data_IF_689071260705
#
_entry.id   IF_689071260705
#
_cell.length_a   1.000
_cell.length_b   1.000
_cell.length_c   1.000
_cell.angle_alpha   90.00
_cell.angle_beta   90.00
_cell.angle_gamma   90.00
#
_symmetry.space_group_name_H-M   'P 1'
#
loop_
_entity.id
_entity.type
_entity.pdbx_description
1 polymer ?
#
# COMPACT_ATOMS: atom_id res chain seq x y z
N UNK A 1 17.94 2.19 -2.09
CA UNK A 1 17.60 1.94 -0.87
C UNK A 1 17.05 4.15 -0.31
N UNK A 2 16.53 4.52 0.46
CA UNK A 2 16.39 5.27 1.15
C UNK A 2 17.01 5.76 2.18
N UNK A 3 16.82 7.14 2.73
CA UNK A 3 17.97 7.87 3.18
C UNK A 3 17.80 6.73 4.85
N UNK A 4 17.35 6.11 4.69
CA UNK A 4 17.23 5.21 5.98
C UNK A 4 17.90 3.55 6.11
N UNK A 5 18.54 3.45 4.92
CA UNK A 5 18.75 1.97 3.88
C UNK A 5 17.84 1.02 4.00
N UNK A 6 16.36 1.20 3.92
CA UNK A 6 15.30 0.48 3.23
C UNK A 6 15.40 0.29 1.96
N UNK A 7 15.09 -0.63 1.49
CA UNK A 7 14.95 -1.47 -0.23
C UNK A 7 14.03 -1.78 -0.10
N UNK A 8 13.66 -1.39 -1.68
CA UNK A 8 12.61 -1.74 -2.41
C UNK A 8 10.92 -1.20 -2.08
N UNK A 9 11.48 0.20 -1.06
CA UNK A 9 9.90 0.63 -0.50
C UNK A 9 8.86 1.05 -1.85
N UNK A 10 9.23 1.41 -3.22
CA UNK A 10 8.48 1.18 -3.84
C UNK A 10 9.15 0.65 -5.37
N UNK A 11 8.20 -0.33 -5.37
CA UNK A 11 8.29 -1.40 -6.65
C UNK A 11 8.68 -2.40 -5.91
N UNK A 12 9.03 -3.76 -6.83
CA UNK A 12 8.67 -5.32 -6.36
C UNK A 12 7.60 -6.00 -6.03
N UNK A 13 7.29 -5.61 -4.98
CA UNK A 13 5.93 -6.19 -4.32
C UNK A 13 5.33 -5.15 -3.56
N UNK A 14 3.83 -4.85 -3.48
CA UNK A 14 2.77 -3.84 -2.67
C UNK A 14 3.62 -4.84 -0.91
N UNK A 15 3.13 -3.87 0.33
CA UNK A 15 3.68 -4.34 0.98
C UNK A 15 2.04 -4.35 1.79
N UNK A 16 1.44 -5.08 2.53
CA UNK A 16 0.63 -5.62 3.57
C UNK A 16 1.45 -4.55 4.48
N UNK A 17 0.05 -3.71 5.04
CA UNK A 17 0.00 -2.80 6.56
C UNK A 17 -1.54 -3.57 7.51
N UNK A 18 -0.96 -3.67 8.49
CA UNK A 18 -1.80 -3.44 9.75
C UNK A 18 -3.11 -2.32 9.57
N UNK A 19 -3.03 -1.40 8.57
CA UNK A 19 -3.72 -0.30 8.48
C UNK A 19 -5.33 -0.41 7.68
N UNK A 20 -6.18 0.19 8.38
CA UNK A 20 -7.32 -0.24 8.16
C UNK A 20 -7.74 0.54 6.86
N UNK A 21 -8.58 0.69 5.55
CA UNK A 21 -9.59 1.12 4.66
C UNK A 21 -9.76 2.98 4.88
N UNK A 22 -8.57 3.87 5.16
CA UNK A 22 -9.36 5.14 5.59
C UNK A 22 -8.93 6.10 4.52
N UNK A 23 -9.44 7.14 4.66
CA UNK A 23 -9.16 9.04 3.53
C UNK A 23 -7.83 9.36 4.48
N UNK A 24 -7.58 10.18 3.87
CA UNK A 24 -6.53 11.35 4.53
C UNK A 24 -7.55 12.57 5.26
N UNK A 25 -7.23 12.44 6.90
CA UNK A 25 -7.95 13.82 7.34
C UNK A 25 -7.91 15.21 6.15
N UNK A 26 -8.83 15.76 6.69
CA UNK A 26 -9.70 16.33 5.27
C UNK A 26 -10.41 16.48 4.00
N UNK A 27 -10.49 14.76 3.37
CA UNK A 27 -10.58 14.68 2.92
C UNK A 27 -12.74 14.73 2.57
N UNK A 28 -12.96 14.80 1.64
CA UNK A 28 -14.59 15.15 1.93
C UNK A 28 -15.03 14.28 0.96
N UNK A 29 -14.11 12.85 0.72
CA UNK A 29 -14.97 11.93 0.19
C UNK A 29 -15.60 11.01 1.81
N UNK A 30 -15.60 10.06 1.19
CA UNK A 30 -16.78 8.67 1.89
C UNK A 30 -15.77 7.41 1.40
N UNK A 31 -15.62 6.55 2.72
CA UNK A 31 -15.27 5.00 2.47
C UNK A 31 -16.68 4.35 2.21
N UNK A 32 -16.75 3.72 0.75
CA UNK A 32 -18.05 3.04 0.83
C UNK A 32 -17.71 1.84 1.92
N UNK A 33 -18.97 1.52 2.48
CA UNK A 33 -19.74 0.29 3.39
C UNK A 33 -18.81 -1.20 2.65
N UNK A 34 -17.67 -1.86 3.04
CA UNK A 34 -17.14 -3.00 2.78
C UNK A 34 -18.10 -4.13 3.06
N UNK A 35 -18.08 -5.19 2.62
CA UNK A 35 -18.61 -6.80 2.62
C UNK A 35 -17.39 -7.49 3.56
N UNK A 36 -16.30 -7.29 3.06
CA UNK A 36 -15.33 -7.76 3.97
C UNK A 36 -14.14 -6.95 4.59
N UNK A 37 -13.43 -7.09 5.45
CA UNK A 37 -11.94 -6.33 6.31
C UNK A 37 -11.50 -6.17 4.70
N UNK A 38 -10.44 -4.88 4.36
CA UNK A 38 -9.85 -4.55 4.01
C UNK A 38 -8.41 -3.85 4.49
N UNK A 39 -7.23 -3.82 3.99
CA UNK A 39 -5.93 -3.46 4.65
C UNK A 39 -5.47 -2.77 3.10
N UNK A 40 -4.81 -1.74 3.71
CA UNK A 40 -3.95 -0.90 2.86
C UNK A 40 -2.54 -1.57 2.59
N UNK A 41 -2.60 -1.48 1.36
CA UNK A 41 -1.04 -1.60 0.84
C UNK A 41 -0.34 -0.29 0.26
N UNK A 42 0.80 -0.75 0.61
CA UNK A 42 1.93 0.33 0.19
C UNK A 42 2.98 0.08 -1.00
N UNK A 43 3.43 0.55 -1.53
CA UNK A 43 4.93 0.78 -2.12
C UNK A 43 5.19 0.16 -3.37
N UNK A 44 3.66 -0.75 -4.09
CA UNK A 44 3.02 -1.04 -5.42
C UNK A 44 4.15 -1.95 -5.73
N UNK A 45 3.85 -2.45 -6.73
CA UNK A 45 4.74 -3.66 -7.45
C UNK A 45 5.64 -3.49 -8.79
N UNK A 46 6.58 -4.59 -9.06
CA UNK A 46 7.32 -4.29 -10.55
C UNK A 46 6.18 -4.18 -11.21
N UNK A 47 5.13 -4.69 -11.54
CA UNK A 47 3.74 -4.17 -12.50
C UNK A 47 3.44 -2.83 -12.52
N UNK A 48 4.07 -1.92 -11.74
CA UNK A 48 3.50 -0.37 -12.07
C UNK A 48 4.89 0.96 -12.43
N UNK A 49 4.39 1.77 -13.13
CA UNK A 49 5.35 2.68 -13.26
C UNK A 49 5.45 3.49 -12.83
N UNK A 50 6.87 4.34 -13.00
CA UNK A 50 7.57 5.23 -12.07
C UNK A 50 6.70 6.84 -12.50
N UNK A 51 5.75 6.97 -14.00
CA UNK A 51 5.83 8.17 -14.32
C UNK A 51 4.22 7.85 -14.95
N UNK A 52 3.54 9.25 -15.12
CA UNK A 52 1.98 9.14 -15.56
C UNK A 52 1.10 9.01 -14.59
N UNK A 53 0.16 9.41 -14.88
CA UNK A 53 -1.79 9.35 -14.11
C UNK A 53 -1.39 8.01 -12.94
N UNK A 54 -0.82 7.47 -13.40
CA UNK A 54 -0.90 5.73 -12.18
C UNK A 54 0.63 5.34 -11.68
N UNK A 55 1.64 6.63 -11.57
CA UNK A 55 2.78 6.73 -11.38
C UNK A 55 2.74 6.57 -9.47
N UNK A 56 4.13 5.35 -9.61
CA UNK A 56 3.79 4.77 -8.40
C UNK A 56 4.76 6.21 -7.18
N UNK A 57 3.94 6.23 -6.25
CA UNK A 57 4.37 7.31 -5.36
C UNK A 57 4.93 6.85 -3.84
N UNK A 58 5.85 7.45 -2.43
CA UNK A 58 5.65 7.23 -1.08
C UNK A 58 4.62 7.52 -0.90
N UNK A 59 3.51 7.94 -1.52
CA UNK A 59 2.15 8.39 -0.64
C UNK A 59 0.67 7.76 -0.86
N UNK A 60 1.17 6.97 -1.99
CA UNK A 60 0.24 5.62 -2.75
C UNK A 60 -0.15 4.93 -2.35
N UNK A 61 -1.64 4.64 -2.49
CA UNK A 61 -2.17 3.64 -1.14
C UNK A 61 -3.42 2.64 -2.21
N UNK A 62 -3.55 1.75 -1.82
CA UNK A 62 -4.55 0.44 -2.69
C UNK A 62 -5.17 0.15 -1.05
N UNK A 63 -6.60 -0.07 -1.05
CA UNK A 63 -7.25 -0.85 -0.22
C UNK A 63 -7.73 -2.24 -1.10
N UNK A 64 -7.34 -3.31 -0.24
CA UNK A 64 -7.70 -4.61 -0.76
C UNK A 64 -8.17 -5.26 -0.03
N UNK A 65 -9.07 -6.55 -0.14
CA UNK A 65 -9.53 -7.53 1.07
C UNK A 65 -8.47 -8.08 1.91
N UNK A 66 -8.61 -8.18 2.92
CA UNK A 66 -7.61 -9.00 3.61
C UNK A 66 -7.14 -10.34 3.76
N UNK A 67 -8.18 -10.95 2.61
CA UNK A 67 -8.01 -12.27 2.37
C UNK A 67 -7.42 -12.64 0.96
N UNK A 68 -7.07 -11.74 0.36
CA UNK A 68 -6.54 -11.49 -0.86
C UNK A 68 -5.28 -11.93 -0.84
N UNK A 69 -4.40 -13.00 -1.81
CA UNK A 69 -2.81 -13.50 -1.86
C UNK A 69 -2.92 -13.39 -3.14
N UNK A 70 -1.47 -12.79 -3.88
CA UNK A 70 -1.38 -12.45 -5.06
C UNK A 70 0.01 -12.47 -5.32
N UNK A 71 0.71 -12.76 -6.42
CA UNK A 71 2.07 -12.85 -6.82
C UNK A 71 2.71 -11.75 -6.72
N UNK A 72 1.83 -10.46 -6.94
CA UNK A 72 2.47 -8.84 -6.57
C UNK A 72 2.11 -8.26 -5.48
N UNK A 73 1.88 -9.37 -4.42
CA UNK A 73 1.51 -8.95 -2.34
C UNK A 73 2.95 -9.26 -1.72
N UNK A 74 3.51 -8.74 -1.12
CA UNK A 74 3.99 -9.11 0.07
C UNK A 74 4.04 -8.26 1.32
N UNK A 75 5.02 -8.48 2.11
CA UNK A 75 5.03 -7.15 3.51
C UNK A 75 6.43 -7.65 3.98
N UNK A 76 6.71 -6.18 5.17
CA UNK A 76 7.69 -6.13 5.73
C UNK A 76 7.24 -6.25 7.15
N UNK A 77 8.47 -6.91 7.76
CA UNK A 77 8.10 -7.12 9.14
C UNK A 77 8.42 -5.27 9.94
N UNK A 78 8.17 -5.29 10.66
CA UNK A 78 8.18 -4.28 12.27
C UNK A 78 8.35 -4.71 13.02
N UNK A 79 8.82 -4.17 13.98
CA UNK A 79 9.11 -4.39 15.47
C UNK A 79 8.79 -3.42 16.54
N UNK A 80 7.97 -3.30 17.32
CA UNK A 80 7.93 -1.85 18.32
C UNK A 80 9.48 -1.82 19.07
N UNK A 81 10.21 -0.91 19.17
CA UNK A 81 10.99 -0.23 20.32
C UNK A 81 10.62 -1.08 22.12
#
# INVERSE_FOLDING_TARGET
ANSWGVHDLIGNVFEWTGAAASLYPGSTGEVRPLSEPHLMLRGGAAIYKSAGTNAITSTFRVAVPSSTRRAEIGFRLVRAE
#
